data_IF_869225273212
#
_entry.id   IF_869225273212
#
_cell.length_a   1.000
_cell.length_b   1.000
_cell.length_c   1.000
_cell.angle_alpha   90.00
_cell.angle_beta   90.00
_cell.angle_gamma   90.00
#
_symmetry.space_group_name_H-M   'P 1'
#
loop_
_entity.id
_entity.type
_entity.pdbx_description
1 polymer ?
#
# COMPACT_ATOMS: atom_id res chain seq x y z
N UNK A 1 -54.01 2.94 -17.95
CA UNK A 1 -54.70 3.99 -18.09
C UNK A 1 -53.94 5.28 -17.50
N UNK A 2 -53.57 6.37 -18.34
CA UNK A 2 -54.18 6.78 -19.96
C UNK A 2 -53.16 8.33 -19.35
N UNK A 3 -52.17 8.27 -20.00
CA UNK A 3 -51.69 8.47 -21.78
C UNK A 3 -51.34 10.23 -22.08
N UNK A 4 -50.66 10.00 -23.26
CA UNK A 4 -50.77 11.51 -23.44
C UNK A 4 -49.90 12.89 -23.49
N UNK A 5 -48.54 13.14 -23.79
CA UNK A 5 -48.43 14.11 -24.67
C UNK A 5 -47.17 14.63 -25.33
N UNK A 6 -46.61 14.29 -26.61
CA UNK A 6 -45.77 14.59 -27.46
C UNK A 6 -46.22 15.41 -28.29
N UNK A 7 -44.87 16.96 -28.20
CA UNK A 7 -44.51 17.67 -29.32
C UNK A 7 -45.32 19.41 -29.28
N UNK A 8 -44.90 20.24 -29.84
CA UNK A 8 -45.22 21.09 -30.71
C UNK A 8 -45.06 22.43 -29.78
N UNK A 9 -44.05 23.12 -29.72
CA UNK A 9 -43.97 24.71 -30.22
C UNK A 9 -42.91 24.89 -31.26
N UNK A 10 -42.50 26.00 -32.62
CA UNK A 10 -41.60 25.74 -33.16
C UNK A 10 -41.30 26.77 -33.53
N UNK A 11 -40.32 28.01 -33.90
CA UNK A 11 -39.27 28.79 -34.53
C UNK A 11 -39.50 30.40 -34.86
N UNK A 12 -39.32 31.24 -34.75
CA UNK A 12 -38.35 32.06 -36.37
C UNK A 12 -37.74 33.07 -35.54
N UNK A 13 -35.93 33.06 -35.98
CA UNK A 13 -35.76 34.15 -36.88
C UNK A 13 -33.63 33.91 -36.81
N UNK A 14 -33.82 34.12 -38.20
CA UNK A 14 -32.27 33.72 -38.73
C UNK A 14 -31.43 35.21 -39.25
N UNK A 15 -30.47 35.16 -39.22
CA UNK A 15 -29.80 36.04 -39.87
C UNK A 15 -28.06 35.55 -40.12
N UNK A 16 -27.54 35.85 -41.61
CA UNK A 16 -26.26 34.85 -41.69
C UNK A 16 -25.62 36.10 -41.65
N UNK A 17 -23.97 35.43 -42.08
CA UNK A 17 -22.89 35.53 -43.08
C UNK A 17 -21.64 35.18 -42.42
N UNK A 18 -21.14 34.25 -42.80
CA UNK A 18 -19.74 34.52 -43.92
C UNK A 18 -18.32 35.05 -43.47
N UNK A 19 -17.41 34.45 -43.33
CA UNK A 19 -16.06 33.86 -43.91
C UNK A 19 -14.86 33.72 -43.66
N UNK A 20 -14.29 32.71 -43.65
CA UNK A 20 -12.75 32.95 -44.35
C UNK A 20 -11.72 32.51 -42.85
N UNK A 21 -10.93 31.40 -43.33
CA UNK A 21 -9.82 30.81 -43.36
C UNK A 21 -8.30 31.70 -42.71
N UNK A 22 -7.84 30.70 -42.43
CA UNK A 22 -6.38 30.61 -41.97
C UNK A 22 -5.63 31.57 -40.66
N UNK A 23 -4.16 30.37 -39.85
CA UNK A 23 -3.45 30.25 -38.86
C UNK A 23 -2.83 31.69 -38.14
N UNK A 24 -2.82 31.74 -36.93
CA UNK A 24 -2.16 32.81 -36.34
C UNK A 24 -1.68 32.20 -34.95
N UNK A 25 -0.22 31.11 -34.78
CA UNK A 25 0.19 31.39 -33.45
C UNK A 25 0.07 32.85 -32.56
N UNK A 26 -0.81 32.41 -31.28
CA UNK A 26 -0.57 33.65 -30.43
C UNK A 26 -0.31 32.70 -28.85
N UNK A 27 0.91 32.62 -28.50
CA UNK A 27 1.25 32.93 -26.88
C UNK A 27 0.14 33.41 -26.40
N UNK A 28 -0.66 32.32 -25.31
CA UNK A 28 -1.10 33.10 -24.25
C UNK A 28 -1.95 31.90 -23.50
N UNK A 29 -1.11 31.97 -22.10
CA UNK A 29 -1.26 30.94 -20.99
C UNK A 29 -2.75 31.31 -20.90
N UNK A 30 -3.90 31.02 -21.86
CA UNK A 30 -5.39 30.31 -20.65
C UNK A 30 -5.36 29.18 -19.55
N UNK A 31 -4.66 30.12 -18.37
CA UNK A 31 -5.67 29.53 -17.10
C UNK A 31 -6.93 30.09 -17.83
N UNK A 32 -7.65 28.75 -18.02
CA UNK A 32 -9.26 28.45 -17.53
C UNK A 32 -9.29 27.71 -16.39
N UNK A 33 -9.63 29.09 -15.62
CA UNK A 33 -10.51 29.01 -14.31
C UNK A 33 -11.41 28.03 -14.80
N UNK A 34 -11.20 26.51 -13.83
CA UNK A 34 -12.46 25.81 -14.39
C UNK A 34 -12.91 26.07 -13.19
N UNK A 35 -14.24 26.37 -13.19
CA UNK A 35 -15.23 26.13 -12.30
C UNK A 35 -15.91 24.96 -11.97
N UNK A 36 -15.64 24.99 -10.36
CA UNK A 36 -16.06 23.70 -9.67
C UNK A 36 -17.80 23.73 -9.69
N UNK A 37 -17.57 22.49 -10.83
CA UNK A 37 -19.15 21.74 -10.15
C UNK A 37 -19.44 21.17 -9.20
N UNK A 38 -20.60 21.58 -8.28
CA UNK A 38 -21.06 21.23 -7.28
C UNK A 38 -20.12 20.86 -6.21
N UNK A 39 -20.00 21.52 -5.43
CA UNK A 39 -19.22 21.81 -4.06
C UNK A 39 -18.03 20.60 -4.16
N UNK A 40 -16.69 20.57 -4.63
CA UNK A 40 -15.33 19.64 -4.24
C UNK A 40 -15.55 18.43 -4.26
N UNK A 41 -16.47 18.27 -3.05
CA UNK A 41 -16.88 16.83 -1.94
C UNK A 41 -17.74 16.10 -2.94
N UNK A 42 -18.96 16.66 -3.84
CA UNK A 42 -19.47 15.75 -4.87
C UNK A 42 -18.44 15.15 -5.35
N UNK A 43 -17.76 16.14 -6.49
CA UNK A 43 -16.76 15.75 -7.45
C UNK A 43 -15.94 14.29 -7.06
N UNK A 44 -15.07 15.02 -5.32
CA UNK A 44 -15.04 13.53 -4.89
C UNK A 44 -15.78 12.23 -4.60
N UNK A 45 -17.01 12.72 -4.01
CA UNK A 45 -17.48 11.06 -3.82
C UNK A 45 -17.75 10.35 -5.13
N UNK A 46 -17.87 11.39 -6.50
CA UNK A 46 -18.30 10.46 -7.62
C UNK A 46 -16.76 9.51 -7.98
N UNK A 47 -15.95 10.85 -7.76
CA UNK A 47 -14.23 9.84 -7.95
C UNK A 47 -14.54 8.62 -7.17
N UNK A 48 -14.49 8.46 -5.50
CA UNK A 48 -14.46 7.64 -5.19
C UNK A 48 -15.40 6.36 -5.26
N UNK A 49 -16.92 6.33 -5.68
CA UNK A 49 -17.62 5.76 -6.00
C UNK A 49 -17.07 4.55 -7.57
N UNK A 50 -16.45 5.70 -8.30
CA UNK A 50 -16.38 4.89 -9.63
C UNK A 50 -14.45 4.35 -9.55
N UNK A 51 -14.19 4.45 -8.50
CA UNK A 51 -12.90 3.69 -8.21
C UNK A 51 -13.14 2.80 -6.94
N UNK A 52 -13.91 2.69 -6.75
CA UNK A 52 -14.43 1.75 -5.38
C UNK A 52 -14.76 0.61 -6.83
N UNK A 53 -15.95 0.58 -7.85
CA UNK A 53 -16.11 -0.15 -8.84
C UNK A 53 -15.49 -1.03 -9.17
N UNK A 54 -13.80 -0.30 -9.74
CA UNK A 54 -12.75 -0.65 -10.03
C UNK A 54 -12.06 -1.72 -8.80
N UNK A 55 -11.78 -1.29 -7.70
CA UNK A 55 -11.27 -1.77 -6.69
C UNK A 55 -11.78 -3.13 -5.89
N UNK A 56 -13.14 -3.06 -6.00
CA UNK A 56 -13.29 -4.67 -5.67
C UNK A 56 -14.54 -5.41 -6.41
N UNK A 57 -14.82 -5.10 -7.84
CA UNK A 57 -15.65 -5.60 -8.38
C UNK A 57 -14.65 -6.08 -10.05
N UNK A 58 -13.73 -5.40 -10.27
CA UNK A 58 -12.73 -5.68 -11.62
C UNK A 58 -11.43 -6.77 -11.01
N UNK A 59 -11.12 -7.24 -12.17
CA UNK A 59 -9.90 -7.97 -12.26
C UNK A 59 -8.76 -7.66 -13.05
N UNK A 60 -7.65 -8.32 -13.15
CA UNK A 60 -6.57 -7.68 -13.98
C UNK A 60 -6.87 -8.80 -15.32
N UNK A 61 -7.14 -8.24 -16.31
CA UNK A 61 -7.51 -8.80 -17.71
C UNK A 61 -6.67 -9.10 -18.19
N UNK A 62 -5.44 -8.72 -18.03
CA UNK A 62 -4.03 -9.17 -18.51
C UNK A 62 -3.81 -10.21 -18.40
N UNK A 63 -3.72 -11.13 -17.42
CA UNK A 63 -3.26 -12.28 -16.58
C UNK A 63 -4.56 -13.15 -16.32
N UNK A 64 -5.55 -12.39 -16.11
CA UNK A 64 -6.71 -13.78 -15.83
C UNK A 64 -7.86 -13.86 -17.36
N UNK A 65 -7.52 -14.50 -18.16
CA UNK A 65 -8.34 -14.77 -19.27
C UNK A 65 -9.81 -15.40 -18.76
N UNK A 66 -9.99 -16.13 -17.99
CA UNK A 66 -11.43 -16.97 -17.90
C UNK A 66 -11.97 -16.58 -16.66
N UNK A 67 -13.56 -16.59 -16.95
CA UNK A 67 -14.41 -16.09 -16.09
C UNK A 67 -14.45 -16.62 -14.19
N UNK A 68 -14.53 -18.08 -14.48
CA UNK A 68 -14.09 -18.95 -12.99
C UNK A 68 -13.45 -18.53 -12.53
N UNK A 69 -11.98 -18.08 -13.07
CA UNK A 69 -10.72 -17.94 -12.17
C UNK A 69 -10.98 -16.54 -11.99
N UNK A 70 -11.67 -15.54 -12.40
CA UNK A 70 -11.98 -14.28 -12.27
C UNK A 70 -12.40 -14.23 -10.85
N UNK A 71 -13.91 -15.06 -10.84
CA UNK A 71 -14.70 -14.88 -9.84
C UNK A 71 -14.54 -15.27 -8.51
N UNK A 72 -12.97 -16.74 -8.45
CA UNK A 72 -12.46 -16.86 -7.39
C UNK A 72 -11.12 -16.13 -6.83
N UNK A 73 -10.96 -15.27 -8.12
CA UNK A 73 -9.67 -14.54 -7.62
C UNK A 73 -10.01 -12.93 -7.36
N UNK A 74 -11.17 -12.71 -7.02
CA UNK A 74 -11.06 -11.30 -6.17
C UNK A 74 -10.37 -10.87 -4.93
N UNK A 75 -8.97 -10.87 -5.68
CA UNK A 75 -7.71 -10.93 -4.54
C UNK A 75 -7.42 -9.73 -4.94
N UNK A 76 -8.23 -9.17 -6.12
CA UNK A 76 -7.54 -7.47 -7.00
C UNK A 76 -7.27 -6.37 -5.68
N UNK A 77 -8.83 -5.79 -4.82
CA UNK A 77 -8.64 -5.27 -3.74
C UNK A 77 -7.00 -4.99 -2.92
N UNK A 78 -7.00 -6.59 -2.93
CA UNK A 78 -5.70 -6.88 -1.92
C UNK A 78 -4.61 -6.10 -2.22
N UNK A 79 -4.33 -5.77 -3.60
CA UNK A 79 -3.31 -5.65 -4.27
C UNK A 79 -3.79 -4.28 -5.12
N UNK A 80 -2.00 -3.85 -5.57
CA UNK A 80 -2.87 -2.43 -6.54
C UNK A 80 -2.05 -2.15 -7.93
N UNK A 81 -2.35 -3.00 -8.98
CA UNK A 81 -2.32 -4.18 -9.20
C UNK A 81 -1.01 -5.54 -9.17
N UNK A 82 -0.91 -6.75 -9.43
CA UNK A 82 -0.08 -7.70 -9.12
C UNK A 82 -0.11 -8.56 -10.62
N UNK A 83 1.06 -8.00 -10.69
CA UNK A 83 1.76 -7.10 -10.93
C UNK A 83 1.81 -5.56 -11.45
N UNK A 84 2.61 -4.93 -11.10
CA UNK A 84 2.38 -3.32 -11.03
C UNK A 84 2.10 -3.01 -12.57
N UNK A 85 1.52 -1.79 -12.91
CA UNK A 85 1.72 -1.13 -14.14
C UNK A 85 3.05 -1.14 -14.43
N UNK A 86 3.56 -1.55 -15.75
CA UNK A 86 4.82 -1.44 -16.55
C UNK A 86 4.45 0.56 -16.98
N UNK A 87 3.55 0.67 -17.31
CA UNK A 87 3.30 2.36 -17.65
C UNK A 87 2.21 2.82 -17.17
N UNK A 88 2.38 4.03 -16.38
CA UNK A 88 0.81 5.03 -15.87
C UNK A 88 -0.12 5.29 -16.91
N UNK A 89 -1.23 5.67 -16.92
CA UNK A 89 -1.77 6.54 -17.60
C UNK A 89 -1.16 8.09 -17.83
N UNK A 90 -1.12 7.94 -19.06
CA UNK A 90 -0.18 9.36 -19.60
C UNK A 90 -1.16 10.51 -19.20
N UNK A 91 -2.10 10.45 -19.40
CA UNK A 91 -2.79 11.85 -19.27
C UNK A 91 -3.77 11.96 -17.86
N UNK A 92 -3.58 10.94 -16.49
CA UNK A 92 -3.78 11.01 -15.44
C UNK A 92 -2.41 11.27 -14.54
N UNK A 93 -1.44 11.03 -15.03
CA UNK A 93 0.16 11.40 -14.71
C UNK A 93 -0.05 12.88 -14.78
N UNK A 94 -0.13 13.35 -16.07
CA UNK A 94 0.17 14.58 -16.66
C UNK A 94 -0.44 15.64 -15.60
N UNK A 95 -2.05 15.12 -15.46
CA UNK A 95 -2.44 16.39 -14.49
C UNK A 95 -2.24 16.12 -13.13
N UNK A 96 -2.58 14.56 -12.58
CA UNK A 96 -2.02 14.29 -10.97
C UNK A 96 -0.79 14.30 -10.63
N UNK A 97 -0.07 14.58 -11.22
CA UNK A 97 1.38 15.16 -11.35
C UNK A 97 1.85 16.71 -10.80
N UNK A 98 0.55 17.16 -11.23
CA UNK A 98 0.97 18.74 -11.24
C UNK A 98 0.30 18.89 -9.69
N UNK A 99 -0.99 19.12 -9.46
CA UNK A 99 -1.66 19.38 -8.44
C UNK A 99 -2.95 18.58 -7.74
N UNK A 100 -3.01 18.81 -6.55
CA UNK A 100 -4.51 17.32 -6.23
C UNK A 100 -5.72 18.10 -6.94
N UNK A 101 -6.25 19.64 -7.03
CA UNK A 101 -7.52 19.87 -7.67
C UNK A 101 -7.14 19.93 -9.13
N UNK A 102 -5.70 20.00 -9.96
CA UNK A 102 -5.92 19.90 -10.99
C UNK A 102 -6.27 18.14 -11.48
N UNK A 103 -5.90 16.93 -10.18
CA UNK A 103 -5.92 15.77 -10.55
C UNK A 103 -7.78 15.65 -11.15
N UNK A 104 -7.99 16.40 -9.48
CA UNK A 104 -9.89 16.16 -9.52
C UNK A 104 -10.34 16.64 -10.31
N UNK A 105 -9.98 18.09 -11.24
CA UNK A 105 -10.89 18.96 -12.21
C UNK A 105 -10.73 17.71 -13.49
N UNK A 106 -9.47 16.75 -13.77
CA UNK A 106 -9.15 16.09 -14.71
C UNK A 106 -10.25 14.70 -14.53
N UNK A 107 -10.07 14.36 -13.57
CA UNK A 107 -10.82 12.59 -13.19
C UNK A 107 -12.42 12.99 -13.38
N UNK A 108 -12.78 14.09 -12.54
CA UNK A 108 -14.33 14.25 -12.80
C UNK A 108 -14.96 14.53 -14.35
N UNK A 109 -13.92 15.20 -14.83
CA UNK A 109 -14.03 15.46 -16.34
C UNK A 109 -14.29 14.57 -17.27
N UNK A 110 -13.49 13.10 -17.29
CA UNK A 110 -13.55 12.17 -17.69
C UNK A 110 -14.65 11.00 -17.05
N UNK A 111 -15.28 11.06 -15.73
CA UNK A 111 -16.13 10.52 -15.12
C UNK A 111 -17.19 11.10 -15.22
N UNK A 112 -17.41 11.82 -16.00
CA UNK A 112 -18.89 12.84 -16.07
C UNK A 112 -19.84 11.87 -17.42
N UNK A 113 -19.02 11.60 -18.50
CA UNK A 113 -19.25 10.66 -19.70
C UNK A 113 -19.27 8.90 -19.37
N UNK A 114 -18.83 8.36 -18.12
CA UNK A 114 -19.20 7.16 -17.92
C UNK A 114 -20.28 6.39 -17.97
N UNK A 115 -20.39 5.65 -18.66
CA UNK A 115 -22.49 5.25 -18.78
C UNK A 115 -22.73 4.80 -17.55
N UNK A 116 -22.43 4.74 -16.42
CA UNK A 116 -22.89 4.44 -15.46
C UNK A 116 -22.57 5.35 -14.07
N UNK A 117 -22.92 6.48 -13.24
CA UNK A 117 -22.30 6.95 -12.17
C UNK A 117 -23.02 6.67 -10.91
N UNK A 118 -22.75 7.72 -10.25
CA UNK A 118 -22.39 7.60 -8.71
C UNK A 118 -24.83 7.66 -8.68
N UNK A 119 -24.98 9.04 -8.99
CA UNK A 119 -26.19 8.93 -8.95
C UNK A 119 -27.87 8.00 -9.92
N UNK A 120 -26.22 7.14 -10.09
CA UNK A 120 -27.48 5.86 -11.33
C UNK A 120 -27.58 5.35 -10.43
N UNK A 121 -26.54 4.48 -9.19
CA UNK A 121 -26.75 3.39 -8.91
C UNK A 121 -27.80 3.53 -8.00
N UNK A 122 -28.88 2.25 -7.56
CA UNK A 122 -29.53 1.94 -6.70
C UNK A 122 -29.58 2.27 -5.15
N UNK A 123 -28.45 2.12 -4.61
CA UNK A 123 -28.96 2.70 -3.39
C UNK A 123 -28.19 4.14 -2.79
N UNK A 124 -28.25 4.87 -4.03
CA UNK A 124 -28.21 6.54 -4.05
C UNK A 124 -29.49 6.79 -4.00
N UNK A 125 -30.34 6.56 -5.46
CA UNK A 125 -31.59 6.83 -5.73
C UNK A 125 -32.44 6.69 -4.77
N UNK A 126 -31.82 5.25 -3.64
CA UNK A 126 -33.18 4.81 -2.68
C UNK A 126 -32.77 5.83 -1.58
N UNK A 127 -31.70 6.36 -1.29
CA UNK A 127 -31.16 7.11 -0.26
C UNK A 127 -31.88 8.57 -0.37
N UNK A 128 -31.57 9.15 -1.76
CA UNK A 128 -32.38 10.74 -2.23
C UNK A 128 -33.73 10.46 -2.41
N UNK A 129 -34.59 9.59 -2.92
CA UNK A 129 -35.81 9.59 -2.90
C UNK A 129 -36.33 8.91 -1.62
N UNK A 130 -35.44 8.78 -0.33
CA UNK A 130 -36.22 7.88 0.78
C UNK A 130 -37.10 6.70 0.74
N UNK A 131 -36.52 6.15 -0.02
CA UNK A 131 -37.21 4.64 -0.38
C UNK A 131 -37.03 3.23 0.70
N UNK A 132 -37.98 2.68 1.28
CA UNK A 132 -37.61 1.82 1.89
C UNK A 132 -38.18 0.64 1.39
N UNK A 133 -37.13 -0.67 1.74
CA UNK A 133 -37.32 -1.92 0.89
C UNK A 133 -38.91 -2.57 0.90
N UNK A 134 -39.32 -2.62 2.04
CA UNK A 134 -40.42 -2.78 2.12
C UNK A 134 -41.95 -2.17 1.58
N UNK A 135 -41.86 -1.05 1.06
CA UNK A 135 -42.87 0.09 0.49
C UNK A 135 -42.54 -0.15 -0.99
N UNK A 136 -41.67 0.00 -1.34
CA UNK A 136 -41.20 0.50 -2.40
C UNK A 136 -40.38 -0.70 -3.54
N UNK A 137 -40.56 -1.68 -3.07
CA UNK A 137 -39.97 -3.29 -3.87
C UNK A 137 -40.11 -3.34 -5.68
N UNK A 138 -41.28 -2.60 -5.53
CA UNK A 138 -41.48 -2.99 -7.76
C UNK A 138 -40.75 -1.12 -7.75
N UNK A 139 -40.62 -0.47 -7.05
CA UNK A 139 -39.80 0.85 -7.97
C UNK A 139 -38.20 0.48 -7.79
N UNK A 140 -37.34 -0.26 -6.77
CA UNK A 140 -36.44 -0.59 -6.10
C UNK A 140 -35.86 -1.61 -7.21
N UNK A 141 -36.60 -2.26 -7.77
CA UNK A 141 -36.39 -3.87 -8.59
C UNK A 141 -36.11 -3.09 -9.69
N UNK A 142 -36.88 -2.31 -10.37
CA UNK A 142 -36.99 -1.98 -12.03
C UNK A 142 -35.50 -1.25 -11.48
N UNK A 143 -35.48 -0.26 -10.56
CA UNK A 143 -34.48 0.50 -10.45
C UNK A 143 -32.43 -0.23 -10.68
N UNK A 144 -33.24 -0.90 -9.52
CA UNK A 144 -32.24 -2.22 -9.99
C UNK A 144 -31.38 -2.80 -11.31
N UNK A 145 -32.48 -3.15 -12.22
CA UNK A 145 -32.30 -3.75 -12.85
C UNK A 145 -31.66 -2.77 -14.16
N UNK A 146 -32.34 -1.43 -13.88
CA UNK A 146 -31.52 -0.11 -15.19
C UNK A 146 -30.07 -0.45 -14.55
N UNK A 147 -30.01 0.05 -13.39
CA UNK A 147 -28.77 -0.20 -12.50
C UNK A 147 -27.34 -1.08 -13.46
N UNK A 148 -28.16 -2.62 -12.91
CA UNK A 148 -27.14 -3.27 -13.60
C UNK A 148 -27.09 -3.59 -15.26
N UNK A 149 -27.77 -3.04 -15.96
CA UNK A 149 -27.93 -3.16 -16.97
C UNK A 149 -27.12 -1.80 -17.57
N UNK A 150 -27.01 -1.05 -17.15
CA UNK A 150 -25.70 0.09 -17.40
C UNK A 150 -24.46 -0.35 -17.09
N UNK A 151 -24.35 -0.79 -16.20
CA UNK A 151 -23.09 -1.24 -15.36
C UNK A 151 -22.57 -2.27 -16.56
N UNK A 152 -23.61 -3.43 -16.88
CA UNK A 152 -23.23 -4.15 -17.71
C UNK A 152 -22.67 -3.48 -19.44
N UNK A 153 -23.49 -2.24 -20.14
CA UNK A 153 -23.12 -2.15 -20.92
C UNK A 153 -21.42 -1.21 -20.60
N UNK A 154 -21.26 -0.84 -19.51
CA UNK A 154 -20.03 -0.06 -19.40
C UNK A 154 -19.21 -0.97 -19.01
N UNK A 155 -19.53 -2.28 -18.84
CA UNK A 155 -18.31 -3.20 -18.77
C UNK A 155 -18.02 -4.08 -20.45
N UNK A 156 -18.87 -3.69 -21.53
CA UNK A 156 -18.54 -3.58 -22.97
C UNK A 156 -17.64 -3.28 -23.24
N UNK A 157 -18.46 -1.53 -23.15
CA UNK A 157 -18.18 -0.42 -23.91
C UNK A 157 -16.77 -0.04 -23.24
N UNK A 158 -16.59 0.13 -22.20
CA UNK A 158 -15.51 1.04 -21.62
C UNK A 158 -15.47 2.29 -22.11
N UNK A 159 -16.55 2.96 -22.14
CA UNK A 159 -16.80 4.45 -22.85
C UNK A 159 -16.58 5.36 -21.64
N UNK A 160 -15.51 6.24 -21.76
CA UNK A 160 -15.11 7.46 -22.53
C UNK A 160 -13.78 6.43 -23.15
N UNK A 161 -13.57 5.33 -22.36
CA UNK A 161 -11.80 4.92 -22.82
C UNK A 161 -12.40 4.12 -24.40
N UNK A 162 -11.12 3.76 -24.84
CA UNK A 162 -10.30 3.12 -25.98
C UNK A 162 -10.82 1.73 -25.55
N UNK A 163 -10.85 0.88 -24.70
CA UNK A 163 -11.11 -0.16 -24.19
C UNK A 163 -11.35 -0.67 -22.64
N UNK A 164 -11.55 -1.77 -22.37
CA UNK A 164 -11.14 -2.24 -21.13
C UNK A 164 -9.68 -1.79 -20.15
N UNK A 165 -8.63 -2.50 -21.29
CA UNK A 165 -7.59 -2.37 -20.99
C UNK A 165 -7.36 -0.89 -20.18
N UNK A 166 -7.73 0.06 -21.39
CA UNK A 166 -6.85 1.25 -20.75
C UNK A 166 -7.94 1.97 -19.78
N UNK A 167 -8.79 1.78 -19.74
CA UNK A 167 -9.75 2.00 -18.51
C UNK A 167 -9.13 1.27 -17.24
N UNK A 168 -8.76 0.13 -17.00
CA UNK A 168 -8.24 -0.33 -16.22
C UNK A 168 -6.88 0.33 -16.34
N UNK A 169 -6.10 0.65 -17.11
CA UNK A 169 -4.74 1.39 -16.69
C UNK A 169 -5.13 2.95 -16.20
N UNK A 170 -6.25 3.89 -16.38
CA UNK A 170 -6.78 4.55 -16.29
C UNK A 170 -7.28 4.86 -14.60
N UNK A 171 -7.74 4.20 -14.25
CA UNK A 171 -8.28 3.54 -12.83
C UNK A 171 -7.85 3.24 -12.41
N UNK A 172 -6.52 2.63 -12.44
CA UNK A 172 -5.30 2.13 -11.34
C UNK A 172 -4.55 3.39 -11.07
N UNK A 173 -4.41 3.93 -12.34
CA UNK A 173 -3.37 5.32 -11.97
C UNK A 173 -4.04 6.35 -11.13
N UNK A 174 -5.00 6.63 -11.91
CA UNK A 174 -6.00 7.24 -10.56
C UNK A 174 -6.20 6.94 -9.21
N UNK A 175 -5.96 5.84 -8.94
CA UNK A 175 -5.83 5.24 -7.58
C UNK A 175 -4.92 5.48 -7.22
N UNK A 176 -3.76 5.06 -7.50
CA UNK A 176 -2.60 5.47 -7.14
C UNK A 176 -2.29 6.80 -6.62
N UNK A 177 -2.47 8.07 -7.31
CA UNK A 177 -2.19 9.55 -7.27
C UNK A 177 -3.41 9.79 -6.01
N UNK A 178 -4.16 9.06 -6.04
CA UNK A 178 -5.41 9.42 -4.75
C UNK A 178 -5.00 8.98 -3.95
N UNK A 179 -4.40 7.48 -3.67
CA UNK A 179 -4.10 6.76 -2.44
C UNK A 179 -2.44 7.83 -2.07
N UNK A 180 -1.87 8.03 -2.71
CA UNK A 180 -0.84 8.96 -2.79
C UNK A 180 -1.30 10.55 -1.84
N UNK A 181 -1.90 10.93 -2.41
CA UNK A 181 -3.06 12.01 -1.97
C UNK A 181 -3.71 11.96 -0.67
N UNK A 182 -4.17 10.82 -0.05
CA UNK A 182 -4.88 10.27 1.27
C UNK A 182 -3.83 10.15 2.15
N UNK A 183 -2.70 9.11 1.66
CA UNK A 183 -1.56 8.38 2.77
C UNK A 183 -0.73 9.96 2.88
N UNK A 184 -0.82 11.00 2.40
CA UNK A 184 0.03 12.40 2.58
C UNK A 184 -1.26 13.58 3.42
N UNK A 185 -2.69 12.81 3.79
CA UNK A 185 -3.19 13.09 4.39
C UNK A 185 -3.72 14.98 4.08
N UNK A 186 -4.44 14.97 2.64
CA UNK A 186 -4.53 16.05 1.80
C UNK A 186 -6.13 16.24 2.54
N UNK A 187 -6.24 17.64 3.25
CA UNK A 187 -7.25 17.74 3.99
C UNK A 187 -8.61 17.68 3.21
N UNK A 188 -8.65 17.93 2.25
CA UNK A 188 -9.95 17.67 1.39
C UNK A 188 -10.38 16.27 0.84
N UNK A 189 -9.85 15.05 1.12
CA UNK A 189 -9.78 13.90 1.66
C UNK A 189 -10.13 13.99 3.06
N UNK A 190 -9.68 14.64 3.50
CA UNK A 190 -10.30 13.90 5.40
C UNK A 190 -11.71 13.26 5.36
N UNK A 191 -12.85 13.62 4.78
CA UNK A 191 -14.25 13.04 5.08
C UNK A 191 -14.73 13.41 3.88
N UNK A 192 -15.08 12.24 3.22
CA UNK A 192 -16.05 12.33 2.05
C UNK A 192 -17.45 12.47 1.45
N UNK A 193 -17.80 12.21 2.94
CA UNK A 193 -19.45 12.04 3.08
C UNK A 193 -19.54 12.40 4.60
N UNK A 194 -21.09 12.39 5.23
CA UNK A 194 -20.60 13.15 6.21
C UNK A 194 -21.40 12.03 7.34
N UNK A 195 -21.51 10.40 6.95
CA UNK A 195 -22.41 8.99 7.88
C UNK A 195 -21.26 8.16 7.37
N UNK A 196 -20.64 7.78 6.22
CA UNK A 196 -20.64 6.80 6.06
C UNK A 196 -19.94 6.59 4.41
N UNK A 197 -19.07 6.12 3.97
CA UNK A 197 -18.49 5.68 2.34
C UNK A 197 -19.85 4.70 1.82
N UNK A 198 -20.23 5.59 0.76
CA UNK A 198 -21.27 4.25 -0.26
C UNK A 198 -20.62 3.37 -0.63
N UNK A 199 -21.44 2.36 -0.86
CA UNK A 199 -21.32 0.75 -1.45
C UNK A 199 -19.81 0.21 -2.21
N UNK A 200 -19.69 -1.06 -2.59
CA UNK A 200 -19.01 -1.53 -3.70
C UNK A 200 -19.38 -0.66 -4.92
N UNK A 201 -20.21 0.31 -5.07
CA UNK A 201 -20.54 0.68 -6.28
C UNK A 201 -20.65 -0.73 -7.26
N UNK A 202 -21.89 -1.78 -6.74
CA UNK A 202 -21.85 -2.46 -7.81
C UNK A 202 -23.93 -2.89 -7.37
N UNK A 203 -24.08 -1.79 -7.57
CA UNK A 203 -25.85 -1.46 -7.66
C UNK A 203 -26.33 -1.74 -6.25
N UNK A 204 -27.61 -2.44 -6.19
CA UNK A 204 -28.23 -2.50 -4.56
C UNK A 204 -27.32 -4.05 -4.46
N UNK A 205 -26.83 -4.15 -3.13
CA UNK A 205 -26.62 -5.86 -2.87
C UNK A 205 -27.24 -6.65 -2.68
N UNK A 206 -27.94 -8.20 -2.70
CA UNK A 206 -29.17 -8.08 -2.23
C UNK A 206 -28.95 -8.87 -0.67
N UNK A 207 -27.69 -8.51 -0.48
CA UNK A 207 -26.95 -9.42 1.19
C UNK A 207 -26.77 -8.17 1.92
N UNK A 208 -26.31 -7.67 1.21
CA UNK A 208 -26.04 -6.35 2.05
C UNK A 208 -27.03 -4.91 2.31
N UNK A 209 -27.63 -4.93 1.42
CA UNK A 209 -28.88 -3.33 1.06
C UNK A 209 -28.05 -2.55 0.22
N UNK A 210 -28.81 -1.32 1.32
CA UNK A 210 -28.22 -0.44 0.47
C UNK A 210 -26.62 0.62 0.87
N UNK A 211 -26.30 0.24 2.04
CA UNK A 211 -24.85 -0.08 2.57
C UNK A 211 -23.99 -0.68 3.11
N UNK A 212 -22.63 -0.92 2.83
CA UNK A 212 -21.87 -2.37 2.60
C UNK A 212 -21.44 -2.74 4.40
N UNK A 213 -21.94 -1.48 5.15
CA UNK A 213 -21.75 -2.49 6.40
C UNK A 213 -20.04 -2.71 6.69
N UNK A 214 -19.63 -2.51 5.97
CA UNK A 214 -17.57 -2.74 6.02
C UNK A 214 -17.47 -1.69 7.46
N UNK A 215 -16.86 -2.33 8.31
CA UNK A 215 -16.46 -1.50 9.52
C UNK A 215 -15.10 -0.30 8.77
N UNK A 216 -14.78 -0.80 8.35
CA UNK A 216 -13.25 0.17 7.16
C UNK A 216 -13.97 1.53 6.50
N UNK A 217 -15.48 1.36 6.41
CA UNK A 217 -15.95 2.46 4.98
C UNK A 217 -16.35 3.23 6.61
N UNK A 218 -15.90 3.75 7.31
CA UNK A 218 -16.50 4.67 8.18
C UNK A 218 -15.91 6.31 8.20
N UNK A 219 -16.84 7.14 7.80
CA UNK A 219 -16.05 8.37 7.47
C UNK A 219 -16.08 8.90 8.87
N UNK A 220 -16.47 8.88 9.81
CA UNK A 220 -16.41 9.73 11.25
C UNK A 220 -14.93 9.89 11.80
N UNK A 221 -14.05 8.85 11.22
CA UNK A 221 -12.46 8.69 11.22
C UNK A 221 -11.76 9.10 10.16
N UNK A 222 -11.00 10.23 10.46
CA UNK A 222 -10.64 10.72 9.29
C UNK A 222 -9.86 9.90 8.25
N UNK A 223 -9.58 10.11 6.86
CA UNK A 223 -9.52 9.42 5.90
C UNK A 223 -9.87 8.44 5.45
N UNK A 224 -10.93 7.52 6.44
CA UNK A 224 -11.18 6.16 6.27
C UNK A 224 -12.11 6.09 5.04
N UNK A 225 -12.51 6.70 4.45
CA UNK A 225 -13.51 6.51 3.30
C UNK A 225 -12.35 6.93 2.12
N UNK A 226 -11.66 7.35 2.36
CA UNK A 226 -10.43 8.04 1.21
C UNK A 226 -9.77 6.42 0.99
N UNK A 227 -9.00 6.47 1.99
CA UNK A 227 -7.96 4.95 2.18
C UNK A 227 -8.93 3.60 1.33
N UNK A 228 -10.24 3.55 2.42
CA UNK A 228 -11.00 2.24 1.70
C UNK A 228 -11.55 2.54 0.37
N UNK A 229 -11.33 3.77 -0.68
CA UNK A 229 -11.99 4.12 -1.82
C UNK A 229 -10.97 3.62 -2.71
N UNK A 230 -9.21 4.35 -2.28
CA UNK A 230 -8.44 4.89 -2.93
C UNK A 230 -7.28 3.97 -3.18
N UNK A 231 -6.89 3.34 -2.13
CA UNK A 231 -5.47 2.46 -1.75
C UNK A 231 -6.07 1.02 -1.61
N UNK A 232 -4.67 0.05 -1.42
CA UNK A 232 -5.15 -1.07 -1.38
C UNK A 232 -4.87 -1.42 0.35
N UNK A 233 -5.49 -2.75 0.91
CA UNK A 233 -5.20 -2.69 2.14
C UNK A 233 -4.62 -3.94 2.32
N UNK A 234 -3.09 -4.24 2.20
CA UNK A 234 -2.66 -5.44 2.38
C UNK A 234 -2.39 -6.14 3.61
N UNK A 235 -3.22 -5.26 5.24
CA UNK A 235 -3.26 -5.87 6.08
C UNK A 235 -4.90 -6.31 6.19
N UNK A 236 -6.13 -6.18 5.44
CA UNK A 236 -6.96 -7.13 5.23
C UNK A 236 -7.14 -6.92 3.70
N UNK A 237 -6.97 -8.17 2.82
CA UNK A 237 -7.23 -8.94 1.64
C UNK A 237 -8.71 -9.47 1.78
N UNK A 238 -9.69 -9.26 2.56
CA UNK A 238 -10.99 -9.72 2.35
C UNK A 238 -11.94 -8.53 1.72
N UNK A 239 -12.50 -9.36 1.04
CA UNK A 239 -13.57 -8.40 -0.16
C UNK A 239 -14.86 -7.61 1.18
N UNK A 240 -15.14 -8.03 1.99
CA UNK A 240 -16.34 -7.38 2.77
C UNK A 240 -15.64 -8.24 4.21
N UNK A 241 -16.11 -7.23 5.60
CA UNK A 241 -15.53 -7.74 6.76
C UNK A 241 -16.66 -6.89 7.81
N UNK A 242 -16.86 -7.61 8.85
CA UNK A 242 -18.01 -6.82 9.99
C UNK A 242 -17.06 -6.93 11.15
N UNK A 243 -16.14 -7.46 11.23
CA UNK A 243 -14.61 -7.60 12.10
C UNK A 243 -13.41 -7.44 11.60
N UNK A 244 -12.64 -6.80 12.58
CA UNK A 244 -11.12 -6.66 12.17
C UNK A 244 -10.23 -7.79 12.19
N UNK A 245 -10.80 -8.78 13.09
CA UNK A 245 -10.38 -10.36 13.36
C UNK A 245 -10.36 -11.12 11.79
N UNK A 246 -11.28 -10.99 10.87
CA UNK A 246 -11.33 -11.54 10.04
C UNK A 246 -9.96 -11.38 8.90
N UNK A 247 -9.78 -10.31 9.30
CA UNK A 247 -8.33 -9.58 8.71
C UNK A 247 -7.26 -10.75 9.22
N UNK A 248 -7.26 -10.66 10.18
CA UNK A 248 -6.36 -10.71 11.01
C UNK A 248 -5.51 -12.58 11.27
N UNK A 249 -6.95 -13.24 11.34
CA UNK A 249 -6.75 -14.42 10.75
C UNK A 249 -7.01 -14.81 9.48
N UNK A 250 -6.91 -14.03 8.45
CA UNK A 250 -6.62 -14.35 7.13
C UNK A 250 -5.12 -14.91 6.96
N UNK A 251 -5.03 -16.44 6.01
CA UNK A 251 -3.51 -16.43 5.80
C UNK A 251 -2.82 -15.77 5.19
N UNK A 252 -4.09 -14.30 4.41
CA UNK A 252 -2.40 -13.66 3.30
C UNK A 252 -2.86 -12.55 4.16
N UNK A 253 -2.71 -12.21 5.32
CA UNK A 253 -2.28 -11.50 6.35
C UNK A 253 -0.76 -11.29 6.45
N UNK A 254 -0.15 -10.19 6.51
CA UNK A 254 1.61 -10.35 6.25
C UNK A 254 2.11 -10.65 7.62
N UNK A 255 1.30 -10.41 8.97
CA UNK A 255 1.43 -10.69 9.94
C UNK A 255 0.78 -12.09 10.67
N UNK A 256 0.88 -13.24 9.73
CA UNK A 256 -0.01 -14.01 9.78
C UNK A 256 0.86 -15.30 10.37
N UNK A 257 1.86 -15.38 9.26
CA UNK A 257 2.54 -16.26 9.35
C UNK A 257 3.71 -16.44 10.81
N UNK A 258 4.55 -15.79 11.10
CA UNK A 258 5.53 -14.83 12.28
C UNK A 258 4.20 -14.94 13.75
N UNK A 259 3.40 -15.02 13.75
CA UNK A 259 2.35 -15.04 14.81
C UNK A 259 1.39 -15.47 15.29
N UNK A 260 0.93 -15.73 16.39
CA UNK A 260 0.04 -17.07 17.31
C UNK A 260 -1.45 -16.29 16.88
N UNK A 261 -2.00 -16.97 16.62
CA UNK A 261 -3.73 -16.01 16.75
C UNK A 261 -4.48 -15.01 17.93
N UNK A 262 -5.00 -13.71 17.86
CA UNK A 262 -4.78 -12.65 18.73
C UNK A 262 -3.20 -12.02 18.36
N UNK A 263 -2.59 -12.18 18.30
CA UNK A 263 -1.14 -11.66 18.17
C UNK A 263 -0.89 -10.91 16.32
N UNK A 264 -1.55 -11.26 15.88
CA UNK A 264 -1.88 -10.32 14.15
C UNK A 264 -2.25 -9.45 13.61
N UNK A 265 -2.29 -8.67 14.67
CA UNK A 265 -2.11 -7.65 14.05
C UNK A 265 -1.55 -6.11 13.15
N UNK A 266 -2.26 -5.95 12.13
CA UNK A 266 -1.72 -5.40 11.16
C UNK A 266 -2.02 -3.87 11.01
N UNK A 267 -0.88 -3.07 11.06
CA UNK A 267 -1.32 -1.52 11.13
C UNK A 267 0.01 -0.82 9.75
N UNK A 268 -1.03 -0.22 9.27
CA UNK A 268 0.15 0.48 7.99
C UNK A 268 -0.38 2.17 8.64
N UNK A 269 0.87 2.56 8.64
CA UNK A 269 1.27 4.01 9.37
C UNK A 269 1.21 4.89 7.93
N UNK A 270 0.36 5.55 7.91
CA UNK A 270 0.45 6.57 6.82
C UNK A 270 1.38 7.35 6.46
N UNK A 271 2.13 8.08 7.45
CA UNK A 271 3.81 8.57 7.38
C UNK A 271 4.52 7.92 6.35
N UNK A 272 4.71 6.76 6.69
CA UNK A 272 5.65 5.87 6.28
C UNK A 272 5.37 5.40 4.61
N UNK A 273 4.11 5.51 4.44
CA UNK A 273 3.39 5.21 2.84
C UNK A 273 2.90 6.22 2.10
N UNK A 274 3.91 7.19 2.30
CA UNK A 274 3.20 8.48 1.39
C UNK A 274 4.00 8.79 -0.31
N UNK A 275 4.70 8.08 -0.67
CA UNK A 275 5.91 7.67 -1.95
C UNK A 275 5.53 6.89 -3.12
N UNK A 276 4.59 7.76 -3.90
CA UNK A 276 4.34 7.39 -5.21
C UNK A 276 4.96 5.72 -5.46
N UNK A 277 6.09 6.06 -5.93
CA UNK A 277 6.96 5.24 -6.71
C UNK A 277 6.41 3.46 -5.82
N UNK A 278 6.69 3.32 -3.93
CA UNK A 278 6.46 2.30 -3.47
C UNK A 278 4.86 1.99 -4.01
N UNK A 279 3.70 3.01 -3.42
CA UNK A 279 2.64 2.73 -3.60
C UNK A 279 2.33 1.67 -5.27
N UNK A 280 3.13 2.65 -6.08
CA UNK A 280 2.74 1.91 -7.54
C UNK A 280 3.44 0.66 -7.48
N UNK A 281 4.55 0.30 -7.19
CA UNK A 281 5.34 -1.01 -6.83
C UNK A 281 5.03 -2.11 -5.46
N UNK A 282 3.36 -1.73 -5.22
CA UNK A 282 3.06 -2.48 -3.73
C UNK A 282 3.80 -2.71 -2.88
N UNK A 283 5.01 -1.80 -2.62
CA UNK A 283 5.59 -1.66 -1.33
C UNK A 283 5.14 -0.88 -0.55
N UNK A 284 4.65 -2.03 0.57
CA UNK A 284 3.62 -1.18 1.79
C UNK A 284 4.66 -1.28 2.76
N UNK A 285 4.97 -0.43 4.03
CA UNK A 285 5.33 -0.74 4.83
C UNK A 285 4.54 -0.98 6.26
N UNK A 286 4.05 -2.21 5.86
CA UNK A 286 2.99 -2.74 7.66
C UNK A 286 3.82 -2.60 9.07
N UNK A 287 3.27 -2.50 9.76
CA UNK A 287 4.04 -2.97 11.91
C UNK A 287 3.02 -4.26 12.02
N UNK A 288 3.99 -5.06 12.08
CA UNK A 288 3.35 -6.52 12.87
C UNK A 288 3.96 -6.16 14.42
N UNK A 289 3.17 -6.86 15.22
CA UNK A 289 3.93 -7.18 16.65
C UNK A 289 4.52 -8.52 16.32
N UNK A 290 6.08 -8.52 17.47
CA UNK A 290 6.58 -9.53 17.21
C UNK A 290 6.85 -10.10 18.49
N UNK A 291 6.65 -11.16 18.77
CA UNK A 291 6.39 -11.93 19.80
C UNK A 291 7.82 -12.31 20.64
N UNK A 292 9.04 -12.09 20.30
CA UNK A 292 10.41 -12.29 20.69
C UNK A 292 10.42 -10.41 21.43
N UNK A 293 10.97 -10.42 22.34
CA UNK A 293 11.95 -8.94 23.05
C UNK A 293 13.16 -8.72 22.30
N UNK A 294 13.34 -7.54 21.79
CA UNK A 294 14.33 -7.41 21.36
C UNK A 294 14.34 -7.41 19.64
N UNK A 295 13.46 -7.91 18.76
CA UNK A 295 13.10 -8.06 17.74
C UNK A 295 12.10 -6.51 17.19
N UNK A 296 12.36 -6.63 15.93
CA UNK A 296 11.38 -5.37 15.41
C UNK A 296 11.19 -5.73 14.09
N UNK A 297 10.08 -5.47 13.82
CA UNK A 297 9.18 -6.33 12.89
C UNK A 297 10.04 -5.10 11.20
N UNK A 298 10.22 -6.10 10.06
CA UNK A 298 10.80 -5.35 8.95
C UNK A 298 9.92 -5.91 7.74
N UNK A 299 9.11 -4.83 7.45
CA UNK A 299 7.94 -4.92 6.23
C UNK A 299 8.59 -5.33 4.93
N UNK A 300 9.68 -5.06 4.11
CA UNK A 300 10.30 -5.35 3.48
C UNK A 300 10.87 -6.95 3.63
N UNK A 301 11.05 -7.61 4.30
CA UNK A 301 11.56 -9.01 5.01
C UNK A 301 10.18 -9.53 4.71
N UNK A 302 8.93 -9.31 5.71
CA UNK A 302 8.04 -9.71 6.65
C UNK A 302 8.13 -10.71 7.45
N UNK A 303 9.54 -10.33 8.41
CA UNK A 303 9.44 -11.09 9.38
C UNK A 303 10.21 -10.09 10.79
N UNK A 304 10.29 -10.85 11.74
CA UNK A 304 10.62 -10.16 12.98
C UNK A 304 12.12 -10.10 12.84
N UNK A 305 13.38 -8.47 12.60
CA UNK A 305 14.72 -9.16 13.00
C UNK A 305 14.83 -8.41 14.32
N UNK A 306 16.40 -9.16 14.61
CA UNK A 306 16.82 -8.60 16.03
C UNK A 306 17.36 -7.25 15.88
N UNK A 307 17.00 -6.50 17.08
CA UNK A 307 17.65 -5.35 17.23
C UNK A 307 18.87 -5.49 17.64
N UNK A 308 19.76 -4.28 16.47
CA UNK A 308 21.21 -4.53 16.88
C UNK A 308 21.55 -2.92 17.93
N UNK A 309 20.95 -2.87 19.04
CA UNK A 309 21.25 -1.64 19.78
C UNK A 309 22.80 -0.85 20.19
N UNK A 310 23.96 -1.91 19.57
CA UNK A 310 25.27 -1.02 19.66
C UNK A 310 25.03 -0.36 18.00
N UNK A 311 24.27 -1.02 17.11
CA UNK A 311 24.41 -0.10 15.49
C UNK A 311 23.48 0.92 15.59
N UNK A 312 22.47 1.12 16.20
CA UNK A 312 21.40 1.78 16.75
C UNK A 312 21.95 3.23 17.26
N UNK A 313 21.16 4.00 17.55
CA UNK A 313 21.76 5.78 18.12
C UNK A 313 21.28 5.52 19.38
N UNK A 314 21.24 4.57 20.01
CA UNK A 314 20.80 4.54 21.34
C UNK A 314 21.97 3.55 21.84
N UNK A 315 23.14 3.58 21.69
CA UNK A 315 24.10 2.58 22.48
C UNK A 315 24.23 2.81 23.96
N UNK A 316 23.65 1.67 24.26
CA UNK A 316 23.09 1.76 25.77
C UNK A 316 24.11 1.55 26.86
N UNK A 317 25.49 1.24 26.35
CA UNK A 317 26.36 1.10 26.85
C UNK A 317 27.52 2.58 27.03
N UNK A 318 28.25 2.60 28.42
CA UNK A 318 28.76 3.52 29.07
C UNK A 318 30.12 3.84 27.88
N UNK A 319 29.96 4.69 26.92
CA UNK A 319 30.75 4.79 25.50
C UNK A 319 32.41 4.95 26.07
N UNK A 320 32.75 5.68 27.02
CA UNK A 320 34.35 5.68 27.59
C UNK A 320 34.89 4.23 28.45
N UNK A 321 33.81 3.71 29.21
CA UNK A 321 34.63 2.50 29.80
C UNK A 321 34.04 1.25 29.53
N UNK A 322 32.84 0.90 28.45
CA UNK A 322 32.49 -0.42 28.11
C UNK A 322 31.95 -0.33 26.61
N UNK A 323 32.15 -1.33 26.08
CA UNK A 323 31.57 -1.90 24.63
C UNK A 323 30.54 -2.46 24.59
N UNK A 324 29.55 -2.45 23.51
CA UNK A 324 28.36 -3.14 22.85
C UNK A 324 28.71 -4.08 22.29
N UNK A 325 28.10 -5.07 22.88
CA UNK A 325 28.43 -6.72 22.31
C UNK A 325 26.41 -7.08 21.66
N UNK A 326 25.89 -7.00 20.43
CA UNK A 326 24.98 -7.77 19.89
C UNK A 326 24.91 -9.17 20.10
N UNK A 327 23.70 -9.46 20.78
CA UNK A 327 23.45 -10.61 20.96
C UNK A 327 21.25 -10.80 20.32
N UNK A 328 21.65 -12.20 20.10
CA UNK A 328 19.97 -12.03 19.30
C UNK A 328 18.94 -12.03 20.44
N UNK A 329 17.97 -11.22 20.40
CA UNK A 329 17.05 -10.25 21.46
C UNK A 329 17.55 -9.48 22.64
N UNK A 330 18.63 -9.50 22.89
CA UNK A 330 19.37 -8.48 23.85
C UNK A 330 21.00 -7.70 23.59
N UNK A 331 21.97 -6.61 24.38
CA UNK A 331 22.66 -6.80 23.86
C UNK A 331 23.79 -6.76 25.57
N UNK A 332 24.46 -6.93 25.46
CA UNK A 332 25.54 -6.83 26.27
C UNK A 332 26.76 -5.95 26.12
N UNK A 333 26.67 -4.98 27.31
CA UNK A 333 28.16 -4.18 27.79
C UNK A 333 29.58 -4.93 28.26
N UNK A 334 30.63 -4.64 27.82
CA UNK A 334 31.53 -5.33 28.45
C UNK A 334 32.20 -4.33 28.70
N UNK A 335 33.39 -4.47 29.08
CA UNK A 335 34.20 -2.79 29.89
C UNK A 335 35.42 -3.53 28.82
N UNK A 336 35.53 -2.16 28.77
CA UNK A 336 37.09 -1.79 27.61
C UNK A 336 38.28 -2.28 28.24
N UNK A 337 39.67 -2.63 27.96
CA UNK A 337 40.73 -3.09 28.12
C UNK A 337 40.95 -1.61 29.12
N UNK A 338 41.70 -2.09 30.06
CA UNK A 338 42.00 -1.31 31.79
C UNK A 338 40.83 -0.87 32.49
N UNK A 339 39.62 -1.72 32.03
CA UNK A 339 38.59 -1.73 33.10
C UNK A 339 38.34 -2.55 33.58
N UNK A 340 37.82 -2.63 34.93
CA UNK A 340 36.61 -3.77 35.59
C UNK A 340 35.55 -3.75 35.99
N UNK A 341 34.85 -4.65 35.72
CA UNK A 341 33.16 -4.89 36.17
C UNK A 341 33.07 -4.55 37.66
N UNK A 342 32.66 -3.43 38.12
CA UNK A 342 32.68 -3.48 39.69
C UNK A 342 30.39 -3.63 40.18
N UNK A 343 31.40 -4.86 41.24
CA UNK A 343 29.54 -5.30 41.22
C UNK A 343 29.06 -4.81 42.04
N UNK A 344 29.54 -3.43 43.26
CA UNK A 344 28.58 -2.91 43.89
C UNK A 344 28.09 -1.52 43.22
N UNK A 345 28.99 -1.11 42.19
CA UNK A 345 28.89 0.47 41.48
C UNK A 345 27.78 -0.22 40.13
N UNK A 346 28.01 -1.07 39.67
CA UNK A 346 27.52 -1.75 38.52
C UNK A 346 27.98 -0.78 37.24
N UNK A 347 29.13 -1.10 37.45
CA UNK A 347 29.72 0.11 36.22
C UNK A 347 31.41 -0.79 36.45
N UNK A 348 32.17 -0.41 34.90
CA UNK A 348 33.36 -0.59 34.48
C UNK A 348 34.15 0.43 35.16
N UNK A 349 34.84 0.34 35.83
CA UNK A 349 36.21 1.26 36.34
C UNK A 349 37.57 0.83 36.40
N UNK A 350 38.40 1.93 35.89
CA UNK A 350 39.80 1.41 35.78
C UNK A 350 40.52 0.60 36.45
N UNK A 351 41.16 -0.07 35.89
CA UNK A 351 41.89 -1.14 37.04
C UNK A 351 43.55 -1.14 36.41
N UNK A 352 44.51 -0.83 37.05
CA UNK A 352 45.76 -0.49 36.93
C UNK A 352 46.47 -2.32 36.18
N UNK A 353 45.87 -3.05 37.12
CA UNK A 353 46.41 -4.63 37.11
C UNK A 353 45.86 -5.25 35.88
N UNK A 354 44.37 -4.71 35.69
CA UNK A 354 43.67 -5.51 34.41
C UNK A 354 44.49 -4.60 33.25
N UNK A 355 45.39 -3.39 33.21
CA UNK A 355 45.85 -2.72 31.98
C UNK A 355 47.03 -3.33 31.74
N UNK A 356 47.86 -3.47 33.28
CA UNK A 356 48.93 -4.44 32.99
C UNK A 356 49.05 -5.34 32.44
N UNK A 357 47.99 -6.48 32.55
CA UNK A 357 47.57 -7.77 32.06
C UNK A 357 47.51 -7.76 30.24
N UNK A 358 46.82 -6.57 29.80
CA UNK A 358 47.01 -6.79 28.85
C UNK A 358 47.96 -5.95 27.66
N UNK A 359 48.95 -5.01 28.68
CA UNK A 359 50.20 -4.73 27.88
C UNK A 359 51.53 -6.17 28.43
N UNK A 360 50.71 -7.33 28.91
CA UNK A 360 52.11 -8.15 28.94
C UNK A 360 51.72 -9.24 28.11
N UNK A 361 50.01 -9.79 28.07
CA UNK A 361 49.73 -10.18 26.73
C UNK A 361 50.08 -9.88 25.38
N UNK A 362 50.37 -8.39 25.46
CA UNK A 362 51.04 -7.93 23.63
C UNK A 362 52.53 -8.19 23.79
N UNK A 363 53.02 -8.22 24.80
CA UNK A 363 54.62 -8.59 24.74
C UNK A 363 55.04 -9.97 24.76
N UNK A 364 54.40 -10.74 25.35
CA UNK A 364 54.09 -12.46 25.30
C UNK A 364 53.97 -12.77 23.94
N UNK A 365 53.27 -12.12 22.81
CA UNK A 365 52.75 -12.29 21.70
C UNK A 365 53.97 -11.98 20.27
N UNK A 366 54.98 -11.38 21.26
CA UNK A 366 55.94 -10.90 19.67
C UNK A 366 57.07 -12.08 20.33
N UNK A 367 57.02 -13.10 20.98
CA UNK A 367 58.03 -13.90 21.51
C UNK A 367 58.09 -15.54 21.31
N UNK A 368 56.78 -15.59 20.76
CA UNK A 368 56.36 -17.09 19.99
C UNK A 368 56.25 -17.07 18.22
N UNK A 369 56.89 -16.48 17.68
CA UNK A 369 57.41 -16.50 16.62
C UNK A 369 58.70 -17.85 16.51
N UNK A 370 58.47 -18.86 16.33
CA UNK A 370 59.03 -19.98 15.53
C UNK A 370 58.16 -21.41 15.98
N UNK A 371 56.64 -21.06 15.33
CA UNK A 371 55.74 -22.23 15.17
C UNK A 371 54.28 -21.55 14.68
N UNK A 372 54.10 -20.52 14.27
CA UNK A 372 52.95 -20.06 14.68
C UNK A 372 52.27 -19.97 13.21
N UNK A 373 52.29 -20.49 11.99
CA UNK A 373 51.61 -20.66 10.78
C UNK A 373 50.39 -21.98 11.12
N UNK A 374 50.37 -22.99 11.66
CA UNK A 374 49.46 -23.93 12.33
C UNK A 374 48.18 -24.07 13.37
N UNK A 375 48.24 -22.92 13.99
CA UNK A 375 47.30 -22.38 15.04
C UNK A 375 46.39 -21.95 14.80
N UNK A 376 46.33 -20.70 14.11
CA UNK A 376 45.30 -19.74 13.79
C UNK A 376 44.82 -19.75 12.59
N UNK A 377 45.54 -21.16 11.91
CA UNK A 377 44.45 -21.67 10.62
C UNK A 377 44.06 -22.83 11.17
N UNK A 378 44.49 -23.23 12.33
CA UNK A 378 43.43 -24.27 12.94
C UNK A 378 42.44 -23.21 13.65
N UNK A 379 42.38 -22.66 14.19
CA UNK A 379 40.88 -22.16 14.88
C UNK A 379 40.34 -21.84 13.93
N UNK A 380 40.80 -21.01 12.78
CA UNK A 380 40.05 -20.48 11.82
C UNK A 380 39.34 -21.21 10.52
N UNK A 381 39.95 -22.85 10.42
CA UNK A 381 39.59 -23.37 10.15
C UNK A 381 38.87 -24.27 10.68
N UNK A 382 38.72 -24.85 12.04
CA UNK A 382 37.71 -26.00 12.59
C UNK A 382 36.46 -25.28 13.01
N UNK A 383 35.44 -24.03 12.30
CA UNK A 383 34.10 -24.08 12.32
C UNK A 383 33.73 -24.11 11.62
N UNK A 384 34.38 -23.92 10.08
CA UNK A 384 33.65 -24.28 8.70
C UNK A 384 33.14 -25.90 9.08
N UNK A 385 33.45 -26.93 9.29
CA UNK A 385 32.70 -28.49 9.46
C UNK A 385 32.00 -28.21 10.74
N UNK A 386 31.93 -27.34 11.53
CA UNK A 386 31.08 -27.55 12.48
C UNK A 386 29.38 -26.43 12.41
N UNK A 387 29.88 -25.45 11.33
CA UNK A 387 28.83 -24.51 11.51
C UNK A 387 28.47 -25.26 9.82
N UNK A 388 28.78 -25.58 8.74
CA UNK A 388 28.52 -26.64 7.72
C UNK A 388 27.44 -28.06 8.29
N UNK A 389 28.25 -28.46 9.39
CA UNK A 389 27.16 -29.32 9.75
C UNK A 389 25.91 -28.94 10.77
N UNK A 390 25.70 -28.08 11.28
CA UNK A 390 24.44 -27.47 11.99
C UNK A 390 23.43 -26.80 10.57
N UNK A 391 23.70 -26.62 9.37
CA UNK A 391 22.67 -26.15 8.68
C UNK A 391 22.46 -27.42 7.64
N UNK A 392 22.90 -28.70 7.87
CA UNK A 392 22.79 -29.73 7.01
C UNK A 392 21.31 -30.66 7.63
N UNK A 393 21.00 -30.57 8.57
CA UNK A 393 19.95 -30.89 8.92
C UNK A 393 18.30 -30.15 8.94
N UNK A 394 18.25 -28.98 8.13
CA UNK A 394 17.18 -28.57 7.73
C UNK A 394 16.68 -28.29 6.05
N UNK A 395 17.52 -28.12 5.51
CA UNK A 395 16.98 -27.65 4.05
C UNK A 395 17.80 -28.55 3.04
N UNK A 396 16.92 -29.43 2.20
CA UNK A 396 17.14 -30.07 0.91
C UNK A 396 17.46 -29.24 -0.24
N UNK A 397 18.46 -28.81 -0.41
CA UNK A 397 19.05 -27.66 -1.93
C UNK A 397 19.81 -28.20 -2.45
N UNK A 398 20.15 -28.36 -3.81
CA UNK A 398 20.91 -28.94 -5.02
C UNK A 398 22.61 -28.74 -5.02
N UNK A 399 23.17 -29.30 -5.47
CA UNK A 399 24.45 -28.53 -5.17
C UNK A 399 25.20 -27.36 -6.41
N UNK A 400 24.39 -27.39 -6.78
CA UNK A 400 24.91 -26.11 -8.10
C UNK A 400 24.77 -24.42 -7.90
N UNK A 401 23.98 -24.46 -6.79
CA UNK A 401 24.17 -22.95 -6.24
C UNK A 401 25.16 -21.96 -5.36
N UNK A 402 25.89 -23.06 -4.65
CA UNK A 402 26.29 -22.26 -3.62
C UNK A 402 27.99 -21.77 -4.53
N UNK A 403 28.42 -22.33 -5.55
CA UNK A 403 29.25 -21.84 -6.36
C UNK A 403 29.27 -20.34 -6.87
N UNK A 404 28.41 -19.77 -6.50
CA UNK A 404 27.91 -18.14 -6.93
C UNK A 404 28.01 -16.69 -6.08
N UNK A 405 28.09 -17.56 -4.71
CA UNK A 405 28.39 -16.48 -3.34
C UNK A 405 30.31 -16.41 -3.02
N UNK A 406 31.14 -16.83 -3.94
CA UNK A 406 32.15 -17.30 -3.39
C UNK A 406 33.05 -16.13 -4.09
N UNK A 407 32.68 -15.21 -5.02
CA UNK A 407 33.41 -14.81 -6.31
C UNK A 407 33.30 -12.66 -6.20
N UNK A 408 32.82 -12.53 -5.03
CA UNK A 408 33.26 -11.08 -4.46
C UNK A 408 34.03 -10.55 -3.27
N UNK A 409 34.73 -10.36 -3.28
CA UNK A 409 35.99 -9.57 -1.90
C UNK A 409 36.73 -8.34 -3.01
N UNK A 410 36.77 -7.41 -1.98
CA UNK A 410 37.26 -5.76 -2.26
C UNK A 410 38.52 -5.65 -2.79
N UNK A 411 38.94 -5.14 -4.07
CA UNK A 411 39.92 -4.50 -4.52
C UNK A 411 40.09 -2.75 -4.09
N UNK A 412 41.26 -2.62 -3.55
CA UNK A 412 41.50 -1.26 -3.28
C UNK A 412 41.91 -0.15 -3.84
N UNK A 413 41.05 0.79 -3.33
CA UNK A 413 41.11 2.37 -3.80
C UNK A 413 42.60 3.38 -3.44
N UNK A 414 43.31 2.87 -4.57
CA UNK A 414 44.27 3.87 -4.08
C UNK A 414 44.30 4.49 -5.78
N UNK A 415 43.96 5.49 -6.04
CA UNK A 415 44.65 6.44 -6.90
C UNK A 415 43.26 7.76 -7.48
#
# INVERSE_FOLDING_TARGET
MKTVLAVIYIVISSSEENTSMNPKHDSSSTTESYEFGDSLGSDLRSIAYYLRQHKFNEYDRRYITDEIEAESSKLYFAGFPKPPLRSLHWEVHKYCEISFLSCIAYLIKRIRNTALRRNDDTSVVMEDQKWFTRTFTEQIDQTDLECRKMWAEAEERADPFEGPIERFQWRVTASYFLCMYTMNETLELEHLNDTSCDNHANCLNPYLGPHNLDIRADDSIPFNCARYSFCPDPCCPIYHIKSYRECWESTANPCFAENHPGHRQCIIHKSENVELKDIILNRWNVSCMCPWLGYKWKSFYGICVDVDECEENIDPCNPLSEACINLPGSYKCVCKWGYMWNKESKKCEFSSIAESLVLRKSTEKENEDNSSDSFFKRIFFRNKEKFFRSLGNHIHLDMTEILLILMISPIEVMF
#
